data_IF_019486836249
#
_entry.id   IF_019486836249
#
_cell.length_a   1.000
_cell.length_b   1.000
_cell.length_c   1.000
_cell.angle_alpha   90.00
_cell.angle_beta   90.00
_cell.angle_gamma   90.00
#
_symmetry.space_group_name_H-M   'P 1'
#
loop_
_entity.id
_entity.type
_entity.pdbx_description
1 polymer ?
#
# COMPACT_ATOMS: atom_id res chain seq x y z
N UNK A 1 3.51 5.64 10.69
CA UNK A 1 2.37 6.26 11.70
C UNK A 1 1.08 6.15 11.30
N UNK A 2 0.94 7.06 10.19
CA UNK A 2 -0.94 7.34 9.91
C UNK A 2 -1.13 6.27 9.10
N UNK A 3 0.05 5.41 8.52
CA UNK A 3 -0.70 4.13 7.54
C UNK A 3 -1.20 2.72 8.29
N UNK A 4 -0.24 2.67 9.13
CA UNK A 4 -0.38 1.54 10.23
C UNK A 4 -1.59 1.94 11.13
N UNK A 5 -2.06 3.17 11.58
CA UNK A 5 -3.29 3.77 11.86
C UNK A 5 -4.31 2.97 11.49
N UNK A 6 -4.40 3.34 10.33
CA UNK A 6 -5.37 3.42 9.07
C UNK A 6 -5.81 1.68 8.84
N UNK A 7 -4.65 0.68 9.11
CA UNK A 7 -4.66 -0.66 8.83
C UNK A 7 -5.09 -1.04 9.92
N UNK A 8 -4.72 -1.10 11.23
CA UNK A 8 -5.26 -1.28 12.01
C UNK A 8 -6.99 -0.90 12.51
N UNK A 9 -7.52 0.53 12.17
CA UNK A 9 -9.16 0.94 11.98
C UNK A 9 -9.60 0.13 11.05
N UNK A 10 -8.75 0.11 9.53
CA UNK A 10 -9.72 -0.60 9.16
C UNK A 10 -10.25 -2.31 9.30
N UNK A 11 -9.08 -3.31 10.15
CA UNK A 11 -9.43 -4.23 10.73
C UNK A 11 -10.75 -4.67 11.42
N UNK A 12 -10.65 -3.59 12.27
CA UNK A 12 -11.46 -3.07 13.19
C UNK A 12 -13.03 -2.76 12.44
N UNK A 13 -13.07 -2.36 11.49
CA UNK A 13 -14.29 -1.25 10.53
C UNK A 13 -14.77 -1.75 9.37
N UNK A 14 -13.71 -2.52 8.46
CA UNK A 14 -14.21 -3.29 7.16
C UNK A 14 -14.80 -3.94 7.29
N UNK A 15 -15.82 -3.73 5.96
CA UNK A 15 -16.81 -5.30 6.14
C UNK A 15 -16.53 -5.58 4.74
N UNK A 16 -17.34 -6.75 3.88
CA UNK A 16 -16.84 -7.93 3.29
C UNK A 16 -16.44 -7.00 1.60
N UNK A 17 -17.78 -5.57 2.09
CA UNK A 17 -17.29 -4.99 0.52
C UNK A 17 -16.12 -4.03 0.43
N UNK A 18 -15.53 -3.81 1.50
CA UNK A 18 -14.20 -3.26 1.93
C UNK A 18 -12.92 -3.55 1.43
N UNK A 19 -13.36 -5.39 2.18
CA UNK A 19 -12.09 -6.28 2.29
C UNK A 19 -11.92 -6.88 0.82
N UNK A 20 -13.26 -6.71 0.04
CA UNK A 20 -13.01 -7.17 -1.41
C UNK A 20 -12.25 -6.12 -2.27
N UNK A 21 -12.46 -4.56 -1.90
CA UNK A 21 -12.20 -3.60 -2.59
C UNK A 21 -10.48 -3.60 -2.67
N UNK A 22 -10.12 -3.81 -1.17
CA UNK A 22 -8.98 -4.21 -0.71
C UNK A 22 -7.83 -5.28 -1.81
N UNK A 23 -8.75 -6.38 -1.76
CA UNK A 23 -8.23 -7.10 -2.72
C UNK A 23 -8.07 -6.72 -3.79
N UNK A 24 -9.20 -6.52 -4.50
CA UNK A 24 -9.50 -6.34 -5.98
C UNK A 24 -7.88 -5.22 -6.37
N UNK A 25 -7.77 -4.04 -5.58
CA UNK A 25 -6.40 -3.04 -5.77
C UNK A 25 -5.55 -3.81 -5.40
N UNK A 26 -5.07 -5.10 -4.76
CA UNK A 26 -3.69 -5.81 -4.67
C UNK A 26 -3.90 -6.87 -5.37
N UNK A 27 -5.33 -7.33 -6.50
CA UNK A 27 -4.97 -8.11 -7.95
C UNK A 27 -4.94 -7.47 -8.46
N UNK A 28 -4.97 -6.20 -8.86
CA UNK A 28 -4.70 -5.31 -10.44
C UNK A 28 -2.95 -4.75 -10.15
N UNK A 29 -2.32 -4.49 -8.74
CA UNK A 29 -1.16 -4.24 -8.70
C UNK A 29 -0.38 -5.71 -9.10
N UNK A 30 -1.06 -6.88 -8.93
CA UNK A 30 -0.22 -8.02 -9.21
C UNK A 30 -0.09 -8.13 -10.70
N UNK A 31 -1.19 -7.90 -10.96
CA UNK A 31 -0.69 -8.04 -12.95
C UNK A 31 0.08 -7.10 -13.64
N UNK A 32 -0.11 -5.85 -13.20
CA UNK A 32 0.57 -5.04 -13.64
C UNK A 32 2.46 -5.23 -12.93
N UNK A 33 2.68 -6.24 -12.06
CA UNK A 33 3.92 -6.88 -11.60
C UNK A 33 4.43 -8.27 -12.50
N UNK A 34 3.05 -8.53 -12.78
CA UNK A 34 3.23 -9.77 -13.32
C UNK A 34 3.47 -9.38 -15.03
N UNK A 35 3.20 -8.50 -15.40
CA UNK A 35 3.48 -7.73 -17.14
C UNK A 35 4.56 -7.49 -17.42
N UNK A 36 5.32 -6.91 -15.75
CA UNK A 36 6.43 -6.42 -16.20
C UNK A 36 5.87 -4.53 -16.96
N UNK A 37 5.24 -4.34 -17.10
CA UNK A 37 4.95 -3.09 -17.71
C UNK A 37 4.75 -1.91 -16.45
N UNK A 38 5.60 -1.13 -16.34
CA UNK A 38 5.03 0.46 -16.11
C UNK A 38 5.94 -0.26 -14.45
N UNK A 39 6.42 0.81 -13.39
CA UNK A 39 6.75 0.45 -12.01
C UNK A 39 5.17 0.15 -10.97
N UNK A 40 4.17 0.65 -11.62
CA UNK A 40 2.72 -0.09 -10.12
C UNK A 40 2.54 1.14 -9.59
N UNK A 41 3.22 2.40 -9.61
CA UNK A 41 3.03 3.18 -8.53
C UNK A 41 1.99 3.76 -8.27
N UNK A 42 0.54 4.08 -9.79
CA UNK A 42 -0.69 4.04 -9.25
C UNK A 42 -1.46 2.95 -8.88
N UNK A 43 -1.08 2.13 -8.99
CA UNK A 43 -1.88 0.81 -8.63
C UNK A 43 -1.16 0.51 -7.00
N UNK A 44 -0.57 0.12 -6.57
CA UNK A 44 0.32 0.49 -5.44
C UNK A 44 -0.46 1.78 -4.17
N UNK A 45 -0.18 2.92 -4.81
CA UNK A 45 -1.28 3.53 -4.44
C UNK A 45 -2.93 3.45 -3.90
N UNK A 46 -3.74 2.84 -4.80
CA UNK A 46 -4.72 2.36 -5.14
C UNK A 46 -5.14 1.24 -4.00
N UNK A 47 -3.60 0.45 -4.16
CA UNK A 47 -4.34 -0.03 -2.55
C UNK A 47 -4.19 0.15 -1.37
N UNK A 48 -2.99 1.33 -1.03
CA UNK A 48 -3.27 1.99 0.30
C UNK A 48 -4.41 2.61 0.48
N UNK A 49 -5.06 3.00 -0.65
CA UNK A 49 -6.11 4.19 -0.03
C UNK A 49 -7.17 3.53 0.03
N UNK A 50 -7.42 1.52 -0.67
CA UNK A 50 -8.47 1.40 -0.29
C UNK A 50 -8.69 0.74 0.89
N UNK A 51 -7.62 0.35 1.77
CA UNK A 51 -7.14 0.50 3.20
C UNK A 51 -7.87 1.58 4.41
N UNK A 52 -7.25 2.76 3.71
CA UNK A 52 -7.51 3.84 4.47
C UNK A 52 -9.08 4.37 4.38
N UNK A 53 -10.06 4.07 3.15
CA UNK A 53 -11.40 4.32 3.49
C UNK A 53 -11.43 3.08 3.93
N UNK A 54 -11.04 1.72 3.80
CA UNK A 54 -12.13 0.55 4.71
C UNK A 54 -11.82 1.63 6.60
N UNK A 55 -10.79 1.97 6.46
CA UNK A 55 -10.98 2.62 7.91
C UNK A 55 -11.75 3.52 8.43
N UNK A 56 -12.85 3.89 7.26
CA UNK A 56 -14.13 4.61 7.75
C UNK A 56 -13.56 6.29 8.32
N UNK A 57 -12.26 6.62 8.61
CA UNK A 57 -11.79 7.86 8.59
C UNK A 57 -11.39 8.79 7.36
N UNK A 58 -11.91 9.78 6.81
CA UNK A 58 -11.54 10.60 6.34
C UNK A 58 -10.15 11.13 6.62
N UNK A 59 -9.78 11.36 8.07
CA UNK A 59 -8.24 12.04 8.02
C UNK A 59 -7.30 11.21 7.52
N UNK A 60 -7.59 10.04 7.60
CA UNK A 60 -6.76 8.65 6.55
C UNK A 60 -6.97 9.35 5.34
N UNK A 61 -7.87 9.25 4.63
CA UNK A 61 -7.58 9.33 3.14
C UNK A 61 -7.53 10.91 2.56
N UNK A 62 -7.58 11.89 3.58
CA UNK A 62 -7.31 13.31 3.08
C UNK A 62 -5.98 13.10 3.27
N UNK A 63 -5.21 12.66 4.64
CA UNK A 63 -3.14 12.89 4.60
C UNK A 63 -2.74 11.92 3.11
N UNK A 64 -3.64 10.62 2.76
CA UNK A 64 -2.69 9.49 2.12
C UNK A 64 -3.33 10.68 0.38
N UNK A 65 -4.23 11.08 0.50
CA UNK A 65 -4.13 11.83 -0.98
C UNK A 65 -3.40 12.94 -1.06
N UNK A 66 -3.01 13.79 0.31
CA UNK A 66 -2.05 14.75 0.29
C UNK A 66 -0.36 14.13 -0.17
N UNK A 67 -0.04 13.16 0.25
CA UNK A 67 0.95 12.18 0.32
C UNK A 67 1.37 11.60 -1.32
N UNK A 68 0.12 11.59 -1.34
CA UNK A 68 -0.06 10.95 -3.13
C UNK A 68 0.55 11.94 -4.05
N UNK A 69 -0.02 13.61 -3.90
CA UNK A 69 0.30 14.50 -4.68
C UNK A 69 1.80 15.27 -4.70
N UNK A 70 2.22 14.80 -3.53
CA UNK A 70 4.00 15.36 -3.18
C UNK A 70 4.26 14.02 -4.09
N UNK A 71 4.02 13.29 -3.94
CA UNK A 71 4.87 12.11 -4.55
C UNK A 71 4.87 12.41 -6.13
N UNK A 72 3.90 12.29 -6.81
CA UNK A 72 2.96 12.55 -8.17
C UNK A 72 3.92 13.79 -9.03
N UNK A 73 4.39 14.79 -7.63
CA UNK A 73 5.18 16.16 -7.91
C UNK A 73 6.71 15.71 -8.00
N UNK A 74 6.51 15.39 -7.04
CA UNK A 74 8.63 14.91 -7.04
C UNK A 74 9.06 13.97 -8.23
N UNK A 75 7.68 12.67 -8.32
CA UNK A 75 8.64 12.10 -9.84
C UNK A 75 8.61 12.78 -10.76
N UNK A 76 7.32 13.70 -10.96
CA UNK A 76 7.28 14.16 -12.27
C UNK A 76 8.99 15.02 -12.65
N UNK A 77 9.35 15.62 -11.28
CA UNK A 77 10.51 16.54 -11.62
C UNK A 77 11.96 15.38 -11.61
N UNK A 78 11.60 14.43 -11.14
CA UNK A 78 12.86 13.05 -11.40
C UNK A 78 12.47 12.05 -12.76
N UNK A 79 11.66 12.39 -13.76
CA UNK A 79 11.22 11.40 -14.78
C UNK A 79 12.74 11.04 -15.65
N UNK A 80 13.89 11.95 -15.08
CA UNK A 80 15.11 11.36 -16.13
C UNK A 80 15.51 10.31 -14.82
N UNK A 81 15.47 10.16 -14.08
CA UNK A 81 15.84 9.01 -12.94
C UNK A 81 15.35 7.53 -13.10
N UNK A 82 15.87 6.26 -13.38
CA UNK A 82 15.08 5.48 -13.15
C UNK A 82 15.00 4.70 -12.13
N UNK A 83 14.21 4.68 -11.22
CA UNK A 83 13.62 4.03 -10.44
C UNK A 83 12.82 2.75 -10.89
N UNK A 84 13.27 1.60 -11.16
CA UNK A 84 13.63 0.50 -11.80
C UNK A 84 13.28 -0.45 -10.87
N UNK A 85 12.70 -0.98 -10.18
CA UNK A 85 12.54 -2.21 -9.27
C UNK A 85 12.05 -3.60 -10.03
N UNK A 86 13.15 -4.63 -9.45
CA UNK A 86 13.16 -5.72 -9.94
C UNK A 86 11.93 -6.25 -9.70
N UNK A 87 11.83 -7.16 -10.74
CA UNK A 87 10.49 -8.24 -10.87
C UNK A 87 10.54 -9.11 -9.06
N UNK A 88 11.75 -9.48 -8.62
CA UNK A 88 11.94 -9.92 -7.43
C UNK A 88 11.57 -9.05 -6.31
N UNK A 89 12.01 -7.40 -6.30
CA UNK A 89 11.64 -6.44 -5.10
C UNK A 89 9.92 -6.16 -5.28
N UNK A 90 9.76 -6.14 -6.24
CA UNK A 90 8.55 -6.10 -6.70
C UNK A 90 7.25 -7.27 -5.59
N UNK A 91 7.69 -8.62 -6.36
CA UNK A 91 6.82 -10.13 -5.79
C UNK A 91 6.97 -9.67 -4.27
N UNK A 92 7.95 -9.17 -3.96
CA UNK A 92 8.66 -9.26 -2.13
C UNK A 92 7.43 -8.04 -1.73
N UNK A 93 7.22 -7.03 -1.95
CA UNK A 93 6.24 -5.81 -1.73
C UNK A 93 5.16 -6.19 -1.93
N UNK A 94 4.54 -7.03 -2.52
CA UNK A 94 2.89 -7.72 -2.75
C UNK A 94 2.65 -8.38 -1.68
N UNK A 95 3.95 -9.49 -1.20
CA UNK A 95 3.65 -9.87 0.41
C UNK A 95 3.22 -9.37 1.06
N UNK A 96 4.55 -8.40 1.16
CA UNK A 96 3.99 -7.53 2.22
C UNK A 96 2.89 -6.89 2.72
N UNK A 97 2.18 -6.49 1.43
CA UNK A 97 0.77 -6.29 0.83
C UNK A 97 -0.25 -7.18 1.32
N UNK A 98 -0.08 -8.51 1.31
CA UNK A 98 -0.69 -9.57 1.26
C UNK A 98 -1.19 -9.88 2.68
N UNK A 99 0.13 -9.42 3.84
CA UNK A 99 0.32 -9.93 4.95
C UNK A 99 -0.76 -9.18 5.31
N UNK A 100 -1.01 -7.59 5.20
CA UNK A 100 -1.80 -6.44 5.97
C UNK A 100 -3.63 -6.81 5.42
N UNK A 101 -3.65 -7.80 4.26
CA UNK A 101 -4.75 -7.93 3.82
C UNK A 101 -5.13 -9.18 4.43
N UNK A 102 -4.41 -9.86 4.85
CA UNK A 102 -4.37 -11.24 6.12
C UNK A 102 -5.22 -10.89 7.25
N UNK A 103 -4.34 -9.82 7.98
CA UNK A 103 -4.90 -9.28 9.02
C UNK A 103 -6.20 -8.77 8.74
N UNK A 104 -6.40 -8.02 8.26
CA UNK A 104 -7.70 -6.95 8.03
C UNK A 104 -8.67 -7.97 7.91
N UNK A 105 -8.68 -9.31 7.12
CA UNK A 105 -9.25 -10.48 6.89
C UNK A 105 -9.99 -10.97 8.41
N UNK A 106 -8.73 -10.92 8.78
CA UNK A 106 -8.83 -11.59 10.33
C UNK A 106 -9.42 -10.38 11.30
N UNK A 107 -9.63 -9.28 11.10
CA UNK A 107 -9.96 -8.47 12.16
C UNK A 107 -9.08 -8.19 13.07
N UNK A 108 -7.92 -8.20 12.94
CA UNK A 108 -7.27 -8.30 14.16
C UNK A 108 -5.97 -6.88 14.11
N UNK A 109 -6.81 -6.32 14.37
CA UNK A 109 -5.56 -4.55 14.49
C UNK A 109 -4.11 -4.72 15.47
N UNK A 110 -3.78 -5.24 15.80
CA UNK A 110 -2.64 -5.18 16.12
C UNK A 110 -1.87 -5.94 14.85
N UNK A 111 -2.38 -6.86 14.66
CA UNK A 111 -1.28 -7.66 13.50
C UNK A 111 -1.10 -6.67 12.03
N UNK A 112 -2.36 -5.92 11.80
CA UNK A 112 -2.77 -5.40 10.76
C UNK A 112 -1.82 -3.94 10.94
N UNK A 113 -1.55 -3.47 11.71
CA UNK A 113 -1.17 -2.59 12.29
C UNK A 113 0.38 -2.77 12.01
N UNK A 114 0.43 -3.78 12.48
CA UNK A 114 2.43 -4.39 12.35
C UNK A 114 2.68 -4.74 11.05
N UNK A 115 1.99 -5.65 10.82
CA UNK A 115 2.62 -5.75 9.08
C UNK A 115 2.46 -4.57 8.44
N UNK A 116 2.02 -3.60 8.71
CA UNK A 116 1.93 -2.10 7.77
C UNK A 116 3.11 -1.67 8.20
N UNK A 117 3.36 -1.14 9.32
CA UNK A 117 4.93 -0.45 10.06
C UNK A 117 5.66 -1.17 9.66
N UNK A 118 5.97 -2.61 9.97
CA UNK A 118 6.98 -3.36 8.96
C UNK A 118 7.03 -3.31 7.31
N UNK A 119 5.80 -3.39 6.81
CA UNK A 119 6.27 -2.62 4.86
C UNK A 119 6.58 -1.84 4.94
N UNK A 120 6.37 -0.06 5.72
CA UNK A 120 7.01 0.72 5.40
C UNK A 120 8.36 0.80 5.93
N UNK A 121 8.83 0.19 7.08
CA UNK A 121 10.15 0.59 7.42
C UNK A 121 11.14 -0.43 6.30
N UNK A 122 9.97 -1.26 5.65
CA UNK A 122 11.26 -2.49 4.55
C UNK A 122 10.89 -1.52 3.60
N UNK A 123 10.10 -0.41 3.03
CA UNK A 123 10.27 -0.01 1.48
C UNK A 123 11.04 1.31 2.36
N UNK A 124 11.31 2.36 3.40
CA UNK A 124 12.65 2.97 3.65
C UNK A 124 13.57 2.44 3.36
N UNK A 125 14.35 1.50 4.09
CA UNK A 125 14.97 0.18 4.13
C UNK A 125 15.87 0.08 2.45
N UNK A 126 14.45 -0.48 1.83
CA UNK A 126 14.71 -0.70 0.04
C UNK A 126 15.30 0.83 -0.52
N UNK A 127 14.33 1.61 -0.06
CA UNK A 127 14.73 3.14 -0.83
C UNK A 127 16.30 3.26 -0.80
N UNK A 128 17.18 3.06 0.68
CA UNK A 128 18.14 3.56 1.02
C UNK A 128 19.64 2.67 0.86
N UNK A 129 19.28 1.83 0.21
CA UNK A 129 20.42 0.82 -0.58
C UNK A 129 20.18 -0.54 0.38
N UNK A 130 19.39 -0.68 1.43
CA UNK A 130 20.17 -1.76 2.46
C UNK A 130 19.39 -3.21 1.66
#
# INVERSE_FOLDING_TARGET
VTESGAAELAAIKADDDDIRAIQDAWDRLERVVESQQGIGAKDDYAFHLAIARASKNQFFITVLSFIEEQIAFSMNLSRNLSFVKTLERQRLVQREHLDVIEAIRAHDPVRAGRAMRAHLENAVDRMFGS
#
